data_IF_037776104725
#
_entry.id   IF_037776104725
#
_cell.length_a   1.000
_cell.length_b   1.000
_cell.length_c   1.000
_cell.angle_alpha   90.00
_cell.angle_beta   90.00
_cell.angle_gamma   90.00
#
_symmetry.space_group_name_H-M   'P 1'
#
loop_
_entity.id
_entity.type
_entity.pdbx_description
1 polymer ?
#
# COMPACT_ATOMS: atom_id res chain seq x y z
N UNK A 1 1.52 -29.63 -2.77
CA UNK A 1 0.88 -28.25 -2.47
C UNK A 1 -0.43 -28.39 -1.44
N UNK A 2 0.62 -28.08 -0.22
CA UNK A 2 -0.29 -27.94 0.98
C UNK A 2 -1.34 -26.68 0.74
N UNK A 3 -2.57 -27.00 0.52
CA UNK A 3 -3.52 -25.41 0.42
C UNK A 3 -2.66 -24.64 1.56
N UNK A 4 -2.19 -23.59 1.93
CA UNK A 4 -2.68 -22.93 2.89
C UNK A 4 -3.17 -22.37 3.48
N UNK A 5 -3.29 -22.29 5.06
CA UNK A 5 -4.56 -22.42 5.51
C UNK A 5 -5.41 -21.24 5.24
N UNK A 6 -7.14 -20.78 5.35
CA UNK A 6 -7.71 -19.95 5.25
C UNK A 6 -8.01 -18.62 5.65
N UNK A 7 -6.64 -19.09 6.38
CA UNK A 7 -6.31 -18.14 7.87
C UNK A 7 -5.55 -16.78 7.58
N UNK A 8 -4.30 -17.77 7.04
CA UNK A 8 -3.03 -16.79 6.73
C UNK A 8 -3.10 -16.51 5.56
N UNK A 9 -2.24 -15.34 5.50
CA UNK A 9 -2.00 -14.72 4.31
C UNK A 9 -1.43 -15.34 3.61
N UNK A 10 -0.74 -15.74 2.11
CA UNK A 10 -0.06 -16.27 1.31
C UNK A 10 1.47 -15.07 1.56
N UNK A 11 2.59 -15.66 1.72
CA UNK A 11 3.37 -14.65 2.04
C UNK A 11 4.81 -14.91 0.57
N UNK A 12 5.29 -13.82 0.60
CA UNK A 12 6.34 -13.53 -0.24
C UNK A 12 7.46 -14.84 -0.12
N UNK A 13 7.79 -15.18 -1.44
CA UNK A 13 8.98 -15.95 -0.92
C UNK A 13 10.23 -15.21 -1.41
N UNK A 14 11.53 -16.07 -0.76
CA UNK A 14 12.82 -15.13 -1.20
C UNK A 14 13.10 -15.07 -2.65
N UNK A 15 12.55 -15.82 -3.49
CA UNK A 15 12.94 -15.97 -4.68
C UNK A 15 12.04 -14.89 -5.78
N UNK A 16 10.59 -14.48 -4.98
CA UNK A 16 10.42 -13.43 -5.43
C UNK A 16 10.00 -12.31 -4.78
N UNK A 17 11.07 -11.89 -3.72
CA UNK A 17 11.49 -10.59 -3.36
C UNK A 17 12.99 -10.36 -4.04
N UNK A 18 14.06 -11.15 -4.19
CA UNK A 18 14.82 -10.97 -4.87
C UNK A 18 14.65 -10.58 -6.32
N UNK A 19 13.89 -10.78 -7.60
CA UNK A 19 13.71 -10.88 -8.79
C UNK A 19 12.36 -10.51 -9.20
N UNK A 20 12.02 -9.45 -9.41
CA UNK A 20 11.01 -8.58 -10.10
C UNK A 20 10.67 -8.83 -11.12
N UNK A 21 9.50 -8.60 -11.92
CA UNK A 21 9.20 -8.78 -13.58
C UNK A 21 9.65 -7.05 -13.97
N UNK A 22 9.39 -6.20 -13.45
CA UNK A 22 10.40 -5.03 -13.75
C UNK A 22 11.54 -4.99 -13.58
N UNK A 23 12.36 -5.92 -13.12
CA UNK A 23 13.88 -6.12 -12.69
C UNK A 23 14.35 -6.79 -14.55
N UNK A 24 13.69 -7.96 -14.76
CA UNK A 24 13.85 -8.55 -15.61
C UNK A 24 13.47 -7.43 -17.44
N UNK A 25 12.82 -6.70 -16.57
CA UNK A 25 12.42 -5.91 -18.12
C UNK A 25 13.77 -4.73 -17.50
N UNK A 26 14.64 -4.75 -17.09
CA UNK A 26 15.74 -3.47 -16.85
C UNK A 26 15.52 -2.40 -16.56
N UNK A 27 13.80 -2.58 -15.79
CA UNK A 27 14.26 -1.36 -14.94
C UNK A 27 14.92 -0.87 -13.52
N UNK A 28 15.22 -0.14 -12.99
CA UNK A 28 16.45 0.00 -11.96
C UNK A 28 15.09 -0.30 -10.64
N UNK A 29 16.04 -0.60 -9.64
CA UNK A 29 15.22 -1.08 -8.44
C UNK A 29 14.79 0.25 -7.75
N UNK A 30 15.41 1.44 -7.35
CA UNK A 30 15.12 2.54 -7.40
C UNK A 30 14.05 3.14 -7.52
N UNK A 31 13.96 3.14 -8.96
CA UNK A 31 12.60 3.46 -9.71
C UNK A 31 11.68 2.70 -9.34
N UNK A 32 11.78 1.62 -9.37
CA UNK A 32 10.68 0.46 -9.04
C UNK A 32 10.39 0.66 -7.57
N UNK A 33 10.74 0.90 -6.63
CA UNK A 33 10.37 1.32 -5.68
C UNK A 33 9.97 2.64 -4.95
N UNK A 34 10.54 3.64 -6.05
CA UNK A 34 9.65 5.09 -5.62
C UNK A 34 8.37 5.01 -6.70
N UNK A 35 8.15 4.07 -7.57
CA UNK A 35 6.99 3.81 -8.16
C UNK A 35 5.98 3.49 -7.52
N UNK A 36 6.67 2.01 -6.82
CA UNK A 36 5.53 1.53 -6.19
C UNK A 36 5.18 2.29 -4.44
N UNK A 37 6.05 2.67 -4.24
CA UNK A 37 5.58 3.67 -2.85
C UNK A 37 4.44 4.99 -3.39
N UNK A 38 5.05 5.51 -4.83
CA UNK A 38 3.99 6.64 -4.79
C UNK A 38 2.44 5.68 -5.17
N UNK A 39 2.32 4.91 -5.91
CA UNK A 39 1.36 3.80 -6.14
C UNK A 39 0.47 3.78 -4.81
N UNK A 40 0.97 3.31 -3.91
CA UNK A 40 0.53 3.00 -2.94
C UNK A 40 -0.26 3.99 -1.80
N UNK A 41 0.14 5.15 -1.96
CA UNK A 41 -0.11 6.71 -1.83
C UNK A 41 -1.25 6.80 -2.55
N UNK A 42 -0.98 6.97 -4.32
CA UNK A 42 -2.29 7.06 -4.86
C UNK A 42 -3.39 6.53 -4.67
N UNK A 43 -3.15 5.09 -4.26
CA UNK A 43 -4.19 4.19 -3.88
C UNK A 43 -4.97 4.68 -2.53
N UNK A 44 -3.78 4.98 -1.53
CA UNK A 44 -4.43 5.27 -0.45
C UNK A 44 -5.54 6.29 -0.82
N UNK A 45 -4.78 7.96 -1.56
CA UNK A 45 -5.66 9.33 -1.82
C UNK A 45 -6.98 8.48 -2.17
N UNK A 46 -7.04 8.16 -3.26
CA UNK A 46 -8.03 7.39 -4.15
C UNK A 46 -9.16 6.88 -3.35
N UNK A 47 -8.70 5.84 -2.35
CA UNK A 47 -9.77 5.49 -1.10
C UNK A 47 -10.17 6.20 -0.50
N UNK A 48 -9.80 7.21 0.06
CA UNK A 48 -9.96 8.66 0.85
C UNK A 48 -11.21 9.14 0.46
N UNK A 49 -10.98 9.80 -1.05
CA UNK A 49 -11.97 10.44 -2.21
C UNK A 49 -13.02 9.53 -2.14
N UNK A 50 -12.77 8.30 -2.38
CA UNK A 50 -14.09 7.02 -2.59
C UNK A 50 -14.73 7.46 -1.51
N UNK A 51 -14.37 7.48 -0.30
CA UNK A 51 -15.13 7.18 1.26
C UNK A 51 -15.09 5.91 1.46
N UNK A 52 -13.98 5.04 0.87
CA UNK A 52 -13.68 3.61 1.61
C UNK A 52 -13.60 3.47 3.10
N UNK A 53 -13.75 2.84 3.91
CA UNK A 53 -13.06 2.58 5.26
C UNK A 53 -11.84 1.98 5.09
N UNK A 54 -10.41 2.16 5.78
CA UNK A 54 -9.85 2.36 5.93
C UNK A 54 -9.06 0.34 5.73
N UNK A 55 -9.87 -0.54 6.53
CA UNK A 55 -10.13 -1.88 5.82
C UNK A 55 -10.05 -1.68 4.02
N UNK A 56 -10.93 -1.55 3.73
CA UNK A 56 -11.42 -2.13 1.94
C UNK A 56 -9.91 -1.11 1.50
N UNK A 57 -9.12 0.00 1.67
CA UNK A 57 -7.92 0.58 1.36
C UNK A 57 -6.51 -0.19 1.84
N UNK A 58 -7.10 -0.81 2.78
CA UNK A 58 -5.55 -1.36 2.88
C UNK A 58 -5.04 -2.82 2.32
N UNK A 59 -6.56 -3.54 2.21
CA UNK A 59 -6.48 -4.86 1.08
C UNK A 59 -6.60 -3.68 -0.07
N UNK A 60 -7.39 -3.31 -1.11
CA UNK A 60 -7.00 -2.74 -1.92
C UNK A 60 -4.72 -2.04 -2.19
N UNK A 61 -4.10 -1.68 -1.07
CA UNK A 61 -2.97 -1.61 -1.16
C UNK A 61 -1.98 -3.07 -1.39
N UNK A 62 -2.61 -3.63 -0.56
CA UNK A 62 -2.10 -5.18 -0.61
C UNK A 62 -2.35 -5.90 -2.24
N UNK A 63 -3.43 -5.77 -2.37
CA UNK A 63 -3.66 -6.49 -3.63
C UNK A 63 -3.09 -5.52 -4.73
N UNK A 64 -2.70 -4.17 -4.55
CA UNK A 64 -1.60 -3.70 -5.43
C UNK A 64 0.12 -4.06 -5.53
N UNK A 65 0.17 -4.48 -4.31
CA UNK A 65 1.69 -4.77 -3.82
C UNK A 65 1.90 -5.91 -4.45
N UNK A 66 0.99 -6.85 -4.37
CA UNK A 66 1.13 -8.29 -4.95
C UNK A 66 1.47 -8.46 -6.00
N UNK A 67 0.42 -7.53 -6.92
CA UNK A 67 0.33 -7.51 -7.70
C UNK A 67 1.91 -7.83 -8.97
N UNK A 68 2.91 -6.64 -8.30
CA UNK A 68 4.10 -6.33 -8.78
C UNK A 68 5.26 -7.32 -7.77
N UNK A 69 4.73 -8.26 -7.14
CA UNK A 69 5.81 -9.77 -6.50
C UNK A 69 6.02 -10.39 -7.55
N UNK A 70 7.75 -10.94 -7.30
CA UNK A 70 8.01 -11.68 -8.22
C UNK A 70 8.21 -11.59 -10.02
N UNK A 71 9.26 -12.34 -10.11
CA UNK A 71 9.03 -12.68 -12.19
C UNK A 71 7.85 -12.94 -12.60
N UNK A 72 6.79 -13.67 -11.88
CA UNK A 72 5.52 -13.65 -12.79
C UNK A 72 4.18 -12.53 -12.47
N UNK A 73 5.73 -11.65 -11.73
CA UNK A 73 4.21 -10.41 -11.72
C UNK A 73 4.26 -9.61 -12.52
N UNK A 74 3.44 -8.36 -12.20
CA UNK A 74 3.56 -7.17 -13.62
C UNK A 74 4.37 -6.45 -13.34
N UNK A 75 5.03 -5.66 -14.90
CA UNK A 75 6.15 -5.27 -14.70
C UNK A 75 5.70 -4.07 -15.28
N UNK A 76 6.50 -2.82 -14.66
CA UNK A 76 6.39 -1.60 -15.06
C UNK A 76 6.51 -0.82 -16.18
N UNK A 77 6.88 -1.91 -17.29
CA UNK A 77 7.18 -1.53 -18.47
C UNK A 77 5.72 -2.05 -19.56
N UNK A 78 5.15 -3.11 -18.76
CA UNK A 78 4.10 -4.04 -19.34
C UNK A 78 2.68 -2.84 -19.45
N UNK A 79 2.35 -2.58 -17.63
CA UNK A 79 1.08 -1.57 -17.01
C UNK A 79 1.94 -0.72 -16.04
N UNK A 80 0.73 0.44 -16.52
CA UNK A 80 1.36 1.48 -15.56
C UNK A 80 0.41 1.65 -13.94
N UNK A 81 1.49 2.05 -13.26
CA UNK A 81 0.97 1.99 -11.70
C UNK A 81 0.01 2.20 -11.28
N UNK A 82 -0.47 3.34 -11.89
CA UNK A 82 -2.16 3.94 -11.87
C UNK A 82 -3.31 3.25 -12.32
N UNK A 83 -2.97 2.92 -13.19
CA UNK A 83 -4.08 1.49 -14.26
C UNK A 83 -4.12 0.53 -12.81
N UNK A 84 -3.11 -0.16 -12.65
CA UNK A 84 -3.24 -1.28 -11.71
C UNK A 84 -3.55 -0.80 -9.92
N UNK A 85 -3.42 0.67 -9.97
CA UNK A 85 -3.90 1.32 -8.38
C UNK A 85 -5.64 1.22 -8.65
N UNK A 86 -6.11 1.77 -9.88
CA UNK A 86 -7.47 2.05 -9.96
C UNK A 86 -7.92 0.87 -10.20
N UNK A 87 -7.91 -0.38 -10.74
CA UNK A 87 -7.94 -2.28 -10.95
C UNK A 87 -8.07 -2.43 -9.42
N UNK A 88 -7.05 -2.52 -8.72
CA UNK A 88 -6.77 -2.86 -7.38
C UNK A 88 -7.90 -2.42 -6.51
N UNK A 89 -8.23 -1.36 -6.42
CA UNK A 89 -9.44 -0.52 -5.45
C UNK A 89 -10.94 -1.00 -6.48
N UNK A 90 -11.06 -1.07 -7.61
CA UNK A 90 -12.28 -1.20 -8.20
C UNK A 90 -12.39 -2.96 -7.82
N UNK A 91 -11.22 -3.92 -8.00
CA UNK A 91 -11.73 -5.29 -7.79
C UNK A 91 -11.73 -5.43 -5.86
N UNK A 92 -11.34 -4.96 -5.43
CA UNK A 92 -11.61 -4.83 -3.69
C UNK A 92 -12.73 -4.35 -3.77
N UNK A 93 -13.24 -3.50 -3.90
CA UNK A 93 -14.14 -2.60 -3.33
C UNK A 93 -15.32 -3.78 -4.14
N UNK A 94 -15.35 -4.05 -5.10
CA UNK A 94 -16.85 -5.08 -5.45
C UNK A 94 -16.32 -6.32 -4.81
N UNK A 95 -15.69 -6.73 -4.32
CA UNK A 95 -15.79 -7.97 -3.16
C UNK A 95 -16.14 -7.64 -1.52
N UNK A 96 -15.85 -6.02 -1.45
CA UNK A 96 -16.38 -5.95 0.22
C UNK A 96 -17.77 -5.71 0.05
N UNK A 97 -17.88 -4.95 1.29
CA UNK A 97 -19.27 -4.28 0.98
C UNK A 97 -19.77 -3.00 1.07
N UNK A 98 -18.80 -2.29 0.26
CA UNK A 98 -18.93 -1.15 0.17
C UNK A 98 -18.55 -0.67 -1.62
N UNK A 99 -19.25 -1.33 -2.75
CA UNK A 99 -19.13 -1.60 -4.01
C UNK A 99 -19.31 -0.14 -4.53
N UNK A 100 -18.10 0.42 -5.59
CA UNK A 100 -17.77 1.45 -6.02
C UNK A 100 -18.29 1.31 -7.90
N UNK A 101 -18.88 2.37 -8.34
CA UNK A 101 -19.30 1.90 -10.00
C UNK A 101 -17.93 2.58 -10.43
N UNK A 102 -17.60 1.87 -11.74
CA UNK A 102 -16.21 2.24 -12.59
C UNK A 102 -16.07 3.58 -12.89
N UNK A 103 -17.38 4.24 -12.94
CA UNK A 103 -17.31 5.89 -13.54
C UNK A 103 -16.62 6.07 -12.03
N UNK A 104 -16.96 5.65 -10.69
CA UNK A 104 -16.98 6.88 -9.38
C UNK A 104 -15.33 6.90 -9.69
N UNK A 105 -14.35 5.32 -10.01
CA UNK A 105 -13.02 5.49 -9.35
C UNK A 105 -12.62 5.98 -10.96
N UNK A 106 -13.32 5.75 -12.29
CA UNK A 106 -12.41 6.69 -13.22
C UNK A 106 -12.34 8.48 -13.14
N UNK A 107 -13.44 8.94 -12.58
CA UNK A 107 -13.54 10.46 -11.89
C UNK A 107 -12.73 10.41 -10.83
N UNK A 108 -12.59 9.80 -9.56
CA UNK A 108 -11.68 9.66 -9.10
C UNK A 108 -10.25 10.14 -9.03
N UNK A 109 -9.76 9.24 -10.38
CA UNK A 109 -8.46 8.75 -10.56
C UNK A 109 -7.83 10.30 -11.77
N UNK A 110 -9.62 10.61 -12.66
CA UNK A 110 -8.94 11.22 -13.72
C UNK A 110 -8.73 12.84 -12.24
N UNK A 111 -9.59 13.21 -11.17
CA UNK A 111 -9.48 14.29 -10.26
C UNK A 111 -7.75 14.52 -10.07
N UNK A 112 -7.39 12.84 -9.50
CA UNK A 112 -6.00 12.76 -9.14
C UNK A 112 -5.00 12.87 -9.98
N UNK A 113 -5.37 12.84 -11.08
CA UNK A 113 -3.76 13.50 -12.30
C UNK A 113 -4.13 14.96 -12.11
N UNK A 114 -4.86 15.25 -12.06
CA UNK A 114 -4.96 17.17 -11.92
C UNK A 114 -4.32 17.67 -10.93
N UNK A 115 -4.11 16.81 -9.91
CA UNK A 115 -3.14 17.21 -8.67
C UNK A 115 -1.40 16.73 -9.10
N UNK A 116 -0.85 17.82 -8.63
CA UNK A 116 0.88 17.46 -8.57
C UNK A 116 0.98 16.49 -7.78
N UNK A 117 1.39 15.74 -7.69
CA UNK A 117 2.08 14.27 -6.60
C UNK A 117 3.12 14.58 -6.66
N UNK A 118 4.26 14.40 -5.14
CA UNK A 118 3.86 14.22 -4.17
C UNK A 118 3.07 15.15 -3.02
N UNK A 119 2.61 16.09 -3.37
CA UNK A 119 1.87 17.08 -2.69
C UNK A 119 0.54 16.72 -2.07
N UNK A 120 -0.24 15.63 -1.56
CA UNK A 120 -1.00 15.29 -0.55
C UNK A 120 -0.66 15.96 0.58
N UNK A 121 -0.45 16.97 0.72
CA UNK A 121 -1.19 18.11 1.55
C UNK A 121 -2.39 18.41 1.86
N UNK A 122 -2.90 17.52 2.76
CA UNK A 122 -4.49 17.41 3.11
C UNK A 122 -5.23 18.90 2.84
N UNK A 123 -4.15 20.27 3.06
CA UNK A 123 -4.61 21.58 2.48
C UNK A 123 -4.57 21.78 1.45
N UNK A 124 -4.17 21.22 0.33
CA UNK A 124 -4.48 21.62 -0.94
C UNK A 124 -5.30 20.54 -1.80
N UNK A 125 -6.03 19.46 -1.32
CA UNK A 125 -7.01 19.28 -1.70
C UNK A 125 -8.70 19.66 -1.44
N UNK A 126 -8.40 20.33 -0.01
CA UNK A 126 -9.09 21.67 0.60
C UNK A 126 -9.39 22.69 -0.43
N UNK A 127 -8.69 23.18 -0.83
CA UNK A 127 -8.38 24.55 -1.16
C UNK A 127 -8.87 24.32 -2.66
N UNK A 128 -8.97 23.50 -3.65
CA UNK A 128 -9.40 23.82 -4.95
C UNK A 128 -10.52 22.75 -5.02
N UNK A 129 -11.75 23.23 -4.25
CA UNK A 129 -12.96 23.23 -4.73
C UNK A 129 -13.61 23.11 -5.86
N UNK A 130 -12.84 21.89 -6.93
CA UNK A 130 -13.87 21.90 -8.20
C UNK A 130 -13.82 20.85 -8.70
N UNK A 131 -14.26 19.89 -7.32
CA UNK A 131 -14.54 18.11 -7.56
C UNK A 131 -15.71 18.19 -8.75
N UNK A 132 -16.44 19.21 -8.45
CA UNK A 132 -17.62 18.94 -9.70
C UNK A 132 -17.87 19.48 -11.15
N UNK A 133 -16.18 20.01 -11.33
CA UNK A 133 -16.26 19.99 -12.81
C UNK A 133 -15.14 19.03 -13.51
N UNK A 134 -14.71 17.53 -12.63
CA UNK A 134 -13.90 17.33 -13.38
C UNK A 134 -15.12 15.82 -13.66
N UNK A 135 -15.60 16.21 -14.67
CA UNK A 135 -16.28 14.51 -15.25
C UNK A 135 -15.51 14.78 -16.71
N UNK A 136 -15.44 13.23 -16.40
CA UNK A 136 -14.97 13.11 -17.93
C UNK A 136 -15.40 12.59 -18.83
N UNK A 137 -15.26 12.90 -20.41
CA UNK A 137 -15.93 12.85 -21.65
C UNK A 137 -16.64 11.34 -21.63
N UNK A 138 -18.03 11.69 -21.63
CA UNK A 138 -18.72 9.94 -22.25
C UNK A 138 -17.51 9.03 -23.29
N UNK A 139 -16.49 9.58 -24.20
CA UNK A 139 -16.16 8.85 -25.13
C UNK A 139 -14.42 8.62 -24.36
N UNK A 140 -13.91 9.57 -22.98
CA UNK A 140 -12.50 8.85 -22.55
C UNK A 140 -13.40 8.06 -21.33
N UNK A 141 -14.32 7.75 -20.74
CA UNK A 141 -14.70 7.66 -19.87
C UNK A 141 -14.54 5.71 -20.44
N UNK A 142 -15.43 5.77 -21.67
CA UNK A 142 -15.67 4.10 -22.47
C UNK A 142 -14.28 3.32 -22.17
N UNK A 143 -13.34 4.45 -22.78
CA UNK A 143 -11.81 3.53 -22.96
C UNK A 143 -10.95 3.64 -21.59
N UNK A 144 -11.13 4.61 -20.70
CA UNK A 144 -10.85 3.81 -19.28
C UNK A 144 -11.21 2.86 -18.42
N UNK A 145 -12.44 2.73 -18.76
CA UNK A 145 -13.52 1.68 -18.09
C UNK A 145 -13.32 0.55 -19.18
N UNK A 146 -12.44 -0.10 -20.35
CA UNK A 146 -11.58 -0.63 -20.63
C UNK A 146 -10.71 -1.61 -20.31
N UNK A 147 -9.93 -0.55 -20.40
CA UNK A 147 -8.63 -0.65 -19.70
C UNK A 147 -8.45 -0.83 -18.31
N UNK A 148 -9.31 -0.44 -17.28
CA UNK A 148 -10.08 -0.58 -16.27
C UNK A 148 -9.89 -2.17 -15.97
N UNK A 149 -10.94 -2.72 -17.14
CA UNK A 149 -11.69 -4.20 -16.77
C UNK A 149 -10.39 -5.05 -17.34
N UNK A 150 -9.39 -4.72 -18.65
CA UNK A 150 -8.26 -5.52 -18.55
C UNK A 150 -7.63 -5.58 -17.83
N UNK A 151 -7.16 -4.65 -17.01
CA UNK A 151 -6.57 -4.68 -15.86
C UNK A 151 -6.79 -5.72 -14.66
N UNK A 152 -7.86 -5.44 -14.58
CA UNK A 152 -8.65 -6.10 -13.70
C UNK A 152 -8.40 -7.52 -13.90
N UNK A 153 -8.58 -7.62 -15.13
CA UNK A 153 -8.37 -9.40 -15.68
C UNK A 153 -7.20 -9.67 -15.58
N UNK A 154 -5.89 -8.78 -15.23
CA UNK A 154 -4.81 -9.25 -15.06
C UNK A 154 -3.99 -9.85 -13.70
N UNK A 155 -4.72 -8.42 -13.18
CA UNK A 155 -4.49 -8.89 -12.05
C UNK A 155 -5.25 -10.20 -11.38
N UNK A 156 -6.63 -10.56 -11.56
CA UNK A 156 -6.70 -11.43 -11.17
C UNK A 156 -6.33 -12.85 -11.90
N UNK A 157 -5.61 -12.89 -12.94
CA UNK A 157 -4.79 -13.96 -13.52
C UNK A 157 -3.46 -13.90 -12.68
N UNK A 158 -2.86 -12.81 -12.57
CA UNK A 158 -1.25 -12.96 -11.86
C UNK A 158 -1.91 -13.22 -10.18
N UNK A 159 -2.63 -13.28 -9.79
CA UNK A 159 -3.04 -13.34 -8.15
C UNK A 159 -3.42 -15.00 -8.02
N UNK A 160 -3.83 -15.23 -9.05
CA UNK A 160 -4.41 -16.51 -9.26
C UNK A 160 -5.73 -16.52 -8.44
N UNK A 161 -6.61 -15.64 -8.35
CA UNK A 161 -7.99 -15.29 -7.90
C UNK A 161 -7.82 -15.24 -5.86
N UNK A 162 -6.08 -15.14 -5.56
CA UNK A 162 -6.05 -15.27 -4.02
C UNK A 162 -6.31 -13.73 -3.80
N UNK A 163 -7.43 -13.05 -3.30
CA UNK A 163 -7.76 -11.71 -3.33
C UNK A 163 -7.70 -11.63 -1.46
N UNK A 164 -7.90 -13.01 -1.00
CA UNK A 164 -8.31 -12.90 0.56
C UNK A 164 -7.33 -11.87 0.64
N UNK A 165 -7.03 -11.09 2.20
CA UNK A 165 -6.30 -10.71 3.11
C UNK A 165 -6.97 -10.27 4.65
N UNK A 166 -5.65 -11.27 5.31
CA UNK A 166 -5.94 -10.72 6.62
C UNK A 166 -5.46 -9.32 7.50
N UNK A 167 -6.22 -8.72 7.66
CA UNK A 167 -5.61 -7.32 8.21
C UNK A 167 -5.10 -7.79 9.63
N UNK A 168 -4.30 -7.11 10.23
CA UNK A 168 -3.80 -6.78 11.50
C UNK A 168 -4.81 -5.79 12.31
N UNK A 169 -5.59 -5.09 11.94
CA UNK A 169 -6.11 -3.78 12.77
C UNK A 169 -7.17 -4.50 13.75
N UNK A 170 -8.54 -5.62 13.39
CA UNK A 170 -8.70 -6.24 14.68
C UNK A 170 -7.86 -6.78 15.69
N UNK A 171 -6.74 -7.78 15.56
CA UNK A 171 -5.83 -8.18 16.14
C UNK A 171 -5.40 -7.18 16.74
N UNK A 172 -4.83 -5.96 16.25
CA UNK A 172 -4.67 -5.05 17.34
C UNK A 172 -4.98 -4.71 18.51
N UNK A 173 -6.53 -4.22 18.33
CA UNK A 173 -8.03 -3.96 19.56
C UNK A 173 -7.78 -5.26 20.17
N UNK A 174 -7.50 -6.30 19.88
CA UNK A 174 -7.72 -7.90 20.70
C UNK A 174 -6.51 -7.99 21.37
N UNK A 175 -5.31 -7.27 20.91
CA UNK A 175 -3.77 -7.73 21.90
C UNK A 175 -4.04 -6.74 23.03
N UNK A 176 -4.45 -5.60 22.80
CA UNK A 176 -4.74 -4.07 23.43
C UNK A 176 -5.24 -4.69 24.59
N UNK A 177 -6.75 -5.43 24.34
CA UNK A 177 -7.25 -5.97 25.20
C UNK A 177 -6.70 -6.67 26.11
N UNK A 178 -6.20 -7.58 25.73
CA UNK A 178 -5.56 -8.92 26.24
C UNK A 178 -4.39 -8.47 27.05
N UNK A 179 -3.14 -7.37 27.18
CA UNK A 179 -2.20 -6.98 27.97
C UNK A 179 -3.43 -5.93 28.85
N UNK A 180 -4.81 -5.43 29.01
CA UNK A 180 -5.50 -5.08 29.66
C UNK A 180 -5.36 -3.68 29.82
N UNK A 181 -4.46 -2.96 28.41
CA UNK A 181 -4.50 -1.73 28.20
C UNK A 181 -5.36 -0.76 28.67
N UNK A 182 -6.71 -0.61 27.98
CA UNK A 182 -7.88 -0.33 27.75
C UNK A 182 -8.04 0.28 29.61
N UNK A 183 -7.48 -0.16 30.79
CA UNK A 183 -7.80 0.15 31.66
C UNK A 183 -6.85 1.61 32.27
N UNK A 184 -6.50 1.84 31.25
CA UNK A 184 -4.81 2.98 31.46
C UNK A 184 -6.06 4.17 31.11
N UNK A 185 -5.60 5.27 31.46
CA UNK A 185 -6.64 6.54 30.86
C UNK A 185 -6.03 7.20 29.50
N UNK A 186 -4.33 6.77 29.47
CA UNK A 186 -3.87 7.05 27.91
C UNK A 186 -3.73 5.79 26.71
N UNK A 187 -5.08 4.89 26.82
CA UNK A 187 -5.15 3.80 26.14
C UNK A 187 -5.66 4.48 24.54
N UNK A 188 -6.41 5.66 24.55
CA UNK A 188 -6.68 5.55 23.33
C UNK A 188 -5.40 6.29 22.51
N UNK A 189 -4.68 6.70 22.80
CA UNK A 189 -3.05 7.42 22.17
C UNK A 189 -2.49 6.68 21.96
N UNK A 190 -1.90 5.50 22.61
CA UNK A 190 -1.84 4.07 22.55
C UNK A 190 -2.45 3.35 21.42
N UNK A 191 -4.00 3.30 21.27
CA UNK A 191 -4.22 2.61 20.05
C UNK A 191 -4.37 3.24 19.09
N UNK A 192 -4.79 4.44 19.21
CA UNK A 192 -3.94 5.19 17.56
C UNK A 192 -2.64 5.26 17.06
N UNK A 193 -1.83 5.47 18.03
CA UNK A 193 -0.62 5.67 17.30
C UNK A 193 0.21 4.31 16.86
N UNK A 194 -0.49 3.17 17.11
CA UNK A 194 -0.01 1.52 16.88
C UNK A 194 -0.96 1.30 15.70
N UNK A 195 -2.47 1.63 15.53
CA UNK A 195 -2.99 2.35 13.97
C UNK A 195 -2.43 2.72 13.07
N UNK A 196 -1.64 3.98 13.36
CA UNK A 196 -1.28 4.92 12.59
C UNK A 196 0.55 3.97 12.24
N UNK A 197 0.99 3.38 12.95
CA UNK A 197 2.07 2.54 12.66
C UNK A 197 1.82 1.22 11.82
N UNK A 198 0.79 0.46 11.64
CA UNK A 198 0.06 0.03 10.82
C UNK A 198 -0.26 0.28 9.72
N UNK A 199 -1.37 1.33 9.66
CA UNK A 199 -1.65 2.33 8.28
C UNK A 199 -0.02 2.74 7.01
N UNK A 200 1.28 2.93 8.37
CA UNK A 200 2.36 3.37 7.45
C UNK A 200 3.23 2.31 7.20
N UNK A 201 3.21 1.10 7.56
CA UNK A 201 3.22 -0.21 7.27
C UNK A 201 2.95 -0.69 5.93
N UNK A 202 1.66 -0.09 5.21
CA UNK A 202 1.22 -0.30 3.87
C UNK A 202 2.20 0.55 3.01
N UNK A 203 2.73 1.14 3.31
CA UNK A 203 3.78 2.03 2.22
C UNK A 203 4.74 1.56 2.40
N UNK A 204 5.71 0.73 3.37
CA UNK A 204 6.95 0.45 3.61
C UNK A 204 7.37 -0.11 2.36
N UNK A 205 8.52 0.28 1.65
CA UNK A 205 9.51 -0.43 0.55
C UNK A 205 9.82 -2.25 0.70
N UNK A 206 9.97 -2.63 2.41
CA UNK A 206 10.33 -3.96 2.89
C UNK A 206 8.85 -4.77 2.67
N UNK A 207 7.76 -4.26 1.72
CA UNK A 207 6.41 -5.30 2.11
C UNK A 207 6.45 -5.97 3.09
N UNK A 208 6.35 -5.21 4.10
CA UNK A 208 6.23 -5.78 5.81
C UNK A 208 4.88 -6.36 5.42
N UNK A 209 3.73 -6.34 4.73
CA UNK A 209 2.15 -7.11 4.72
C UNK A 209 2.17 -7.98 3.62
N UNK A 210 3.36 -8.93 2.83
CA UNK A 210 3.35 -9.54 2.29
C UNK A 210 4.85 -10.42 2.92
N UNK A 211 5.77 -10.50 3.82
CA UNK A 211 6.22 -10.99 4.33
C UNK A 211 6.31 -11.57 5.70
N UNK A 212 5.52 -10.57 6.16
CA UNK A 212 5.17 -11.20 7.77
C UNK A 212 3.63 -10.95 8.44
N UNK A 213 3.21 -11.97 9.05
CA UNK A 213 1.67 -12.58 9.67
C UNK A 213 1.02 -11.43 9.80
N UNK A 214 -0.55 -11.32 9.92
CA UNK A 214 -1.17 -10.49 10.67
C UNK A 214 -0.41 -9.94 12.49
N UNK A 215 -0.41 -10.80 13.12
CA UNK A 215 -0.28 -11.23 14.24
C UNK A 215 1.13 -10.81 15.21
N UNK A 216 2.37 -10.70 14.04
CA UNK A 216 3.49 -9.74 14.24
C UNK A 216 3.51 -8.60 13.97
N UNK A 217 3.20 -7.92 12.50
CA UNK A 217 2.52 -6.97 12.31
C UNK A 217 2.08 -6.04 14.01
N UNK A 218 0.78 -6.52 14.28
CA UNK A 218 0.04 -5.83 15.60
C UNK A 218 0.65 -6.05 16.64
N UNK A 219 1.44 -7.01 16.76
CA UNK A 219 2.47 -6.97 18.00
C UNK A 219 3.42 -5.73 18.11
N UNK A 220 4.21 -5.84 16.79
CA UNK A 220 5.65 -4.84 16.43
C UNK A 220 4.90 -3.61 16.83
N UNK A 221 3.74 -3.07 16.07
CA UNK A 221 3.11 -2.13 16.01
C UNK A 221 2.46 -1.30 17.59
N UNK A 222 2.18 -2.42 18.48
CA UNK A 222 1.61 -2.24 19.80
C UNK A 222 2.98 -1.48 20.52
N UNK A 223 4.12 -2.60 20.30
CA UNK A 223 5.44 -2.24 20.71
C UNK A 223 6.16 -1.13 20.76
N UNK A 224 6.36 -0.77 19.50
CA UNK A 224 6.64 0.88 18.98
C UNK A 224 5.47 1.68 19.88
N UNK A 225 4.57 1.84 19.53
CA UNK A 225 3.56 2.59 19.96
C UNK A 225 3.83 3.14 21.54
N UNK A 226 3.95 1.68 22.31
CA UNK A 226 3.99 1.67 24.04
C UNK A 226 5.32 2.35 24.09
N UNK A 227 6.27 2.39 23.77
CA UNK A 227 7.71 3.31 24.04
C UNK A 227 7.69 4.85 23.59
N UNK A 228 7.08 4.91 22.23
CA UNK A 228 6.20 6.24 22.29
C UNK A 228 5.86 7.03 22.87
N UNK A 229 4.67 6.34 23.62
CA UNK A 229 3.58 7.03 24.09
C UNK A 229 4.17 6.96 26.24
N UNK A 230 5.39 5.79 26.26
CA UNK A 230 5.62 5.76 27.71
C UNK A 230 4.50 5.14 28.50
N UNK A 231 3.52 4.17 27.91
CA UNK A 231 2.92 3.51 28.43
C UNK A 231 3.57 2.10 28.84
N UNK A 232 4.07 1.74 30.51
CA UNK A 232 4.69 0.53 30.61
C UNK A 232 3.30 -0.76 30.34
N UNK A 233 4.39 -1.83 29.24
CA UNK A 233 3.68 -3.15 28.81
C UNK A 233 4.44 -3.74 29.99
N UNK A 234 3.88 -5.24 30.40
CA UNK A 234 4.11 -6.10 30.95
C UNK A 234 6.02 -6.31 30.82
N UNK A 235 6.66 -7.24 31.58
CA UNK A 235 8.12 -6.86 31.49
C UNK A 235 8.45 -7.85 31.34
N UNK A 236 7.53 -8.77 31.05
CA UNK A 236 7.63 -10.33 30.14
C UNK A 236 7.59 -10.22 28.45
N UNK A 237 8.17 -11.39 28.37
CA UNK A 237 8.72 -11.31 26.77
C UNK A 237 7.20 -11.71 26.20
N UNK A 238 6.16 -10.82 26.43
CA UNK A 238 4.56 -11.14 26.19
C UNK A 238 3.71 -11.22 24.52
N UNK A 239 5.45 -10.64 23.74
CA UNK A 239 5.07 -10.80 22.18
C UNK A 239 4.92 -12.55 21.85
N UNK A 240 6.11 -13.20 22.77
CA UNK A 240 5.58 -14.20 22.25
C UNK A 240 4.42 -15.34 22.62
N UNK A 241 3.54 -14.69 23.37
CA UNK A 241 1.57 -14.90 23.52
C UNK A 241 1.15 -14.61 22.10
N UNK A 242 1.72 -13.68 21.21
CA UNK A 242 1.31 -13.35 19.95
C UNK A 242 1.99 -13.78 18.69
N UNK A 243 2.50 -15.08 19.25
CA UNK A 243 3.43 -16.04 18.14
C UNK A 243 4.09 -15.20 17.11
N UNK A 244 4.78 -14.29 18.07
CA UNK A 244 6.17 -12.98 17.24
C UNK A 244 7.33 -13.51 18.18
N UNK A 245 8.01 -14.02 16.95
CA UNK A 245 9.74 -14.13 17.85
C UNK A 245 10.51 -12.85 18.08
N UNK A 246 11.46 -12.37 19.05
CA UNK A 246 12.21 -11.35 19.39
C UNK A 246 13.02 -10.56 17.90
N UNK A 247 13.78 -11.86 17.21
CA UNK A 247 14.45 -11.52 16.09
C UNK A 247 13.36 -10.87 15.09
N UNK A 248 12.07 -11.09 14.71
CA UNK A 248 11.04 -10.85 13.72
C UNK A 248 10.46 -9.31 14.68
N UNK A 249 10.23 -9.55 15.52
CA UNK A 249 9.61 -8.16 16.48
C UNK A 249 11.13 -7.07 16.11
N UNK A 250 12.42 -7.41 16.31
CA UNK A 250 13.27 -6.74 16.73
C UNK A 250 13.39 -5.91 14.60
N UNK A 251 13.13 -6.81 13.64
CA UNK A 251 13.03 -6.19 12.13
C UNK A 251 11.65 -5.65 12.01
N UNK A 252 10.61 -5.91 12.44
CA UNK A 252 9.53 -5.38 11.94
C UNK A 252 9.46 -3.63 12.57
N UNK A 253 10.33 -3.64 13.84
CA UNK A 253 10.27 -2.34 14.55
C UNK A 253 11.25 -1.25 13.91
N UNK A 254 12.32 -1.94 13.46
CA UNK A 254 13.56 -1.05 12.34
C UNK A 254 12.87 -0.73 11.39
N UNK A 255 11.99 -2.02 10.56
CA UNK A 255 10.99 -1.62 9.58
C UNK A 255 10.32 -0.25 9.65
N UNK A 256 9.02 -0.38 10.69
CA UNK A 256 8.17 0.64 10.90
C UNK A 256 9.01 2.03 10.95
N UNK A 257 10.27 2.15 11.64
CA UNK A 257 11.06 3.32 12.01
C UNK A 257 11.63 3.52 10.74
N UNK A 258 11.85 2.58 9.53
CA UNK A 258 12.49 2.93 8.03
C UNK A 258 11.92 4.17 7.50
N UNK A 259 10.64 3.44 7.41
CA UNK A 259 9.31 4.06 6.43
C UNK A 259 9.56 5.75 6.44
N UNK A 260 9.63 6.46 7.50
CA UNK A 260 9.92 8.09 7.47
C UNK A 260 10.53 8.26 6.73
N UNK A 261 11.92 7.84 7.30
CA UNK A 261 13.13 8.33 6.52
C UNK A 261 13.06 8.04 5.33
N UNK A 262 12.56 7.26 4.87
CA UNK A 262 12.13 6.53 3.44
C UNK A 262 11.74 7.93 2.12
N UNK A 263 10.17 8.00 2.96
CA UNK A 263 9.37 8.96 2.51
C UNK A 263 9.95 10.36 2.44
N UNK A 264 11.17 11.05 3.26
CA UNK A 264 11.34 11.76 3.28
C UNK A 264 12.27 12.21 2.39
N UNK A 265 13.40 11.01 1.87
CA UNK A 265 14.24 10.63 0.87
C UNK A 265 13.41 10.82 -0.38
N UNK A 266 12.31 10.21 -0.79
CA UNK A 266 11.58 9.84 -1.85
C UNK A 266 10.71 11.52 -2.46
N UNK A 267 10.87 12.57 -1.31
CA UNK A 267 10.43 13.24 -1.00
C UNK A 267 11.01 14.91 -2.02
N UNK A 268 12.51 14.13 -1.53
CA UNK A 268 13.80 15.34 -1.70
C UNK A 268 14.33 14.48 -3.56
N UNK A 269 14.42 13.57 -3.37
CA UNK A 269 14.46 12.70 -4.64
C UNK A 269 13.50 13.47 -6.26
N UNK A 270 12.14 13.05 -5.61
CA UNK A 270 11.27 13.65 -6.61
C UNK A 270 10.50 15.06 -6.08
N UNK A 271 11.86 16.09 -5.74
CA UNK A 271 11.05 17.26 -5.45
C UNK A 271 11.05 18.43 -7.03
N UNK A 272 9.52 18.90 -7.01
CA UNK A 272 9.63 19.24 -8.21
C UNK A 272 9.18 18.91 -9.63
N UNK A 273 9.21 17.38 -9.19
CA UNK A 273 8.76 16.41 -10.38
C UNK A 273 7.93 15.22 -10.07
N UNK A 274 7.35 14.61 -11.18
CA UNK A 274 6.01 13.84 -11.25
C UNK A 274 6.76 12.49 -11.04
N UNK A 275 6.28 11.70 -9.96
CA UNK A 275 6.86 9.84 -10.48
C UNK A 275 6.40 9.39 -11.42
N UNK A 276 6.84 8.76 -12.26
CA UNK A 276 6.32 8.10 -13.74
C UNK A 276 5.27 7.08 -13.22
N UNK A 277 4.15 7.04 -13.28
CA UNK A 277 2.78 6.54 -13.15
C UNK A 277 2.23 5.79 -14.02
N UNK A 278 2.80 6.07 -15.06
CA UNK A 278 2.05 5.56 -16.78
C UNK A 278 3.60 4.83 -17.24
N UNK A 279 3.29 3.65 -18.06
CA UNK A 279 4.34 3.45 -18.94
C UNK A 279 5.06 3.94 -19.47
N UNK A 280 4.96 5.25 -20.45
CA UNK A 280 5.33 6.12 -21.00
C UNK A 280 5.92 6.96 -20.44
N UNK A 281 5.78 7.34 -19.44
CA UNK A 281 6.47 8.35 -18.30
C UNK A 281 7.72 7.20 -17.60
N UNK A 282 7.48 6.17 -17.62
CA UNK A 282 8.46 5.33 -16.94
C UNK A 282 9.92 4.68 -17.89
N UNK A 283 9.10 4.54 -19.37
CA UNK A 283 10.24 4.58 -20.36
C UNK A 283 10.95 5.93 -20.50
N UNK A 284 10.28 7.41 -20.20
CA UNK A 284 10.39 9.33 -21.18
C UNK A 284 11.72 8.79 -19.37
N UNK A 285 11.45 8.58 -18.46
CA UNK A 285 12.66 8.38 -17.52
C UNK A 285 13.59 7.88 -17.17
N UNK A 286 13.40 6.45 -18.01
CA UNK A 286 14.41 5.27 -18.08
C UNK A 286 15.75 6.24 -19.64
N UNK A 287 14.80 6.91 -20.58
CA UNK A 287 15.49 7.32 -21.39
C UNK A 287 16.68 8.72 -21.34
N UNK A 288 16.10 9.63 -20.18
CA UNK A 288 16.90 10.41 -19.35
C UNK A 288 17.40 10.12 -18.59
N UNK A 289 17.18 9.09 -17.63
CA UNK A 289 18.64 8.83 -17.08
C UNK A 289 19.96 7.87 -17.98
N UNK A 290 19.57 7.14 -19.00
CA UNK A 290 20.98 6.89 -19.85
C UNK A 290 21.37 7.80 -20.47
N UNK A 291 20.92 9.10 -21.01
CA UNK A 291 21.48 10.37 -21.03
C UNK A 291 21.65 11.07 -20.15
N UNK A 292 21.87 10.61 -19.41
CA UNK A 292 22.62 11.47 -18.21
C UNK A 292 24.29 10.68 -17.78
N UNK A 293 24.24 9.54 -18.27
CA UNK A 293 25.02 8.50 -17.86
C UNK A 293 26.26 8.49 -19.32
N UNK A 294 25.97 8.99 -19.90
CA UNK A 294 27.08 9.28 -21.39
C UNK A 294 27.15 11.10 -21.33
#
# INVERSE_FOLDING_TARGET
>A
MQQPSPLANPLATVAQLRETGSQIDNIPRDLEDSVRFAGAQLTQAAGILLRLPQEVIAQAIIVFARFWLGPEGGSLAEFGARQVSAASIYLTTKLSAYPKSPRSIVNVYAYLDSIPFPSFETDVLRTENKAEEYYVSEGTYQTRKLDLFETEQRILKVLGFQLQVSLPYALCITYLQALDVFSHPRASELAKRATAHLNTALLSPQLMYLTHQPPSLATAAIYLAAKETGIKLPDVEWWEVFDTDREELGFLVVALLSVESFAKEEQKVWQGKKVPMTVEAVEAELKRRHASQD
#
